data_IF_129469116100
#
_entry.id   IF_129469116100
#
_cell.length_a   1.000
_cell.length_b   1.000
_cell.length_c   1.000
_cell.angle_alpha   90.00
_cell.angle_beta   90.00
_cell.angle_gamma   90.00
#
_symmetry.space_group_name_H-M   'P 1'
#
loop_
_entity.id
_entity.type
_entity.pdbx_description
1 polymer ?
#
# COMPACT_ATOMS: atom_id res chain seq x y z
N UNK A 1 -14.93 10.82 3.27
CA UNK A 1 -13.44 10.38 3.91
C UNK A 1 -12.44 10.89 4.21
N UNK A 2 -12.35 12.04 3.11
CA UNK A 2 -11.32 12.98 2.63
C UNK A 2 -11.68 14.61 3.27
N UNK A 3 -12.86 14.69 3.34
CA UNK A 3 -13.21 16.16 3.63
C UNK A 3 -12.72 16.14 4.81
N UNK A 4 -13.04 14.23 5.86
CA UNK A 4 -12.80 14.52 6.81
C UNK A 4 -11.15 14.41 7.73
N UNK A 5 -10.96 14.40 6.92
CA UNK A 5 -9.32 14.59 6.76
C UNK A 5 -8.56 16.05 6.42
N UNK A 6 -9.60 16.46 5.45
CA UNK A 6 -9.05 18.37 5.61
C UNK A 6 -9.86 19.44 6.59
N UNK A 7 -10.83 18.37 7.52
CA UNK A 7 -11.02 19.19 8.68
C UNK A 7 -10.28 18.19 9.77
N UNK A 8 -9.21 18.31 9.71
CA UNK A 8 -8.34 17.47 10.71
C UNK A 8 -6.91 17.88 10.71
N UNK A 9 -6.71 18.77 10.37
CA UNK A 9 -5.54 19.55 10.23
C UNK A 9 -4.26 19.00 11.28
N UNK A 10 -4.44 18.49 12.36
CA UNK A 10 -3.40 17.57 12.93
C UNK A 10 -3.04 16.31 12.44
N UNK A 11 -3.34 15.93 12.06
CA UNK A 11 -3.55 14.13 11.94
C UNK A 11 -2.20 13.89 11.25
N UNK A 12 -1.11 12.94 11.84
CA UNK A 12 -0.03 12.10 10.91
C UNK A 12 0.17 12.04 9.95
N UNK A 13 -1.23 11.20 9.22
CA UNK A 13 -1.60 11.22 8.02
C UNK A 13 -2.07 11.68 7.20
N UNK A 14 -2.25 13.12 7.48
CA UNK A 14 -2.83 14.69 6.62
C UNK A 14 -1.24 15.23 6.48
N UNK A 15 -0.46 15.42 7.66
CA UNK A 15 0.73 15.98 7.33
C UNK A 15 1.56 15.21 6.29
N UNK A 16 1.42 13.77 6.29
CA UNK A 16 2.51 13.02 5.63
C UNK A 16 1.44 13.77 4.04
N UNK A 17 0.38 13.53 3.89
CA UNK A 17 -0.26 13.87 2.55
C UNK A 17 0.19 14.78 1.92
N UNK A 18 0.07 16.19 2.89
CA UNK A 18 0.90 16.88 2.45
C UNK A 18 2.21 17.08 2.18
N UNK A 19 3.18 16.79 2.70
CA UNK A 19 4.54 16.15 2.91
C UNK A 19 4.44 15.84 1.43
N UNK A 20 3.96 14.91 0.75
CA UNK A 20 4.11 13.93 -0.58
C UNK A 20 3.48 14.48 -1.41
N UNK A 21 2.97 15.63 -1.44
CA UNK A 21 2.52 16.17 -2.24
C UNK A 21 0.88 15.71 -2.83
N UNK A 22 0.27 14.48 -1.97
CA UNK A 22 -0.11 13.85 -2.82
C UNK A 22 -2.18 14.30 -2.99
N UNK A 23 -2.28 15.86 -2.30
CA UNK A 23 -3.06 16.93 -2.69
C UNK A 23 -3.25 17.06 -4.38
N UNK A 24 -2.57 17.14 -4.83
CA UNK A 24 -2.17 17.43 -6.07
C UNK A 24 -3.14 16.30 -7.16
N UNK A 25 -2.77 14.82 -6.97
CA UNK A 25 -3.51 13.95 -7.36
C UNK A 25 -4.63 13.25 -6.71
N UNK A 26 -5.07 14.39 -5.91
CA UNK A 26 -6.57 13.74 -5.28
C UNK A 26 -7.81 13.44 -6.11
N UNK A 27 -7.90 14.40 -7.10
CA UNK A 27 -9.05 14.29 -8.15
C UNK A 27 -8.94 12.97 -9.21
N UNK A 28 -7.35 12.84 -9.43
CA UNK A 28 -7.56 11.86 -10.61
C UNK A 28 -7.75 10.47 -9.93
N UNK A 29 -6.78 10.22 -8.57
CA UNK A 29 -7.25 9.76 -7.54
C UNK A 29 -9.07 8.71 -7.53
N UNK A 30 -9.54 9.98 -7.10
CA UNK A 30 -11.47 9.89 -6.87
C UNK A 30 -11.46 8.88 -8.14
N UNK A 31 -11.06 9.56 -9.13
CA UNK A 31 -11.93 9.83 -10.86
C UNK A 31 -11.70 8.18 -10.81
N UNK A 32 -10.44 7.23 -10.59
CA UNK A 32 -10.43 6.85 -10.66
C UNK A 32 -10.81 5.64 -10.19
N UNK A 33 -10.68 5.72 -9.14
CA UNK A 33 -11.30 4.49 -7.50
C UNK A 33 -12.71 4.44 -8.26
N UNK A 34 -13.63 5.73 -8.36
CA UNK A 34 -15.28 5.38 -8.75
C UNK A 34 -15.46 4.93 -10.14
N UNK A 35 -14.37 5.12 -10.77
CA UNK A 35 -14.79 4.31 -12.15
C UNK A 35 -14.38 2.98 -12.80
N UNK A 36 -13.51 2.67 -12.12
CA UNK A 36 -12.78 0.94 -11.82
C UNK A 36 -13.28 0.03 -10.43
N UNK A 37 -14.12 -0.25 -10.22
CA UNK A 37 -14.47 -0.36 -8.63
C UNK A 37 -14.17 -1.98 -8.80
N UNK A 38 -14.08 -2.65 -10.18
CA UNK A 38 -13.71 -4.08 -9.99
C UNK A 38 -11.92 -4.23 -9.16
N UNK A 39 -11.48 -2.89 -9.20
CA UNK A 39 -10.54 -3.08 -8.27
C UNK A 39 -10.44 -2.32 -7.00
N UNK A 40 -11.58 -2.12 -6.18
CA UNK A 40 -11.80 -2.15 -4.93
C UNK A 40 -10.56 -2.27 -4.28
N UNK A 41 -10.66 -3.80 -3.91
CA UNK A 41 -9.06 -3.72 -3.04
C UNK A 41 -7.98 -3.26 -3.08
N UNK A 42 -7.62 -2.84 -4.55
CA UNK A 42 -6.47 -2.05 -4.87
C UNK A 42 -6.16 -0.59 -4.65
N UNK A 43 -7.54 -0.08 -4.31
CA UNK A 43 -7.50 0.99 -4.70
C UNK A 43 -7.95 1.45 -3.20
N UNK A 44 -8.43 0.69 -2.11
CA UNK A 44 -7.99 0.94 -0.64
C UNK A 44 -6.26 0.40 0.41
N UNK A 45 -5.80 -0.18 -1.10
CA UNK A 45 -4.19 -0.24 -0.58
C UNK A 45 -3.52 1.27 -0.92
N UNK A 46 -4.32 1.51 -2.19
CA UNK A 46 -3.20 2.53 -2.49
C UNK A 46 -3.44 3.94 -1.46
N UNK A 47 -4.69 3.51 -0.91
CA UNK A 47 -5.47 4.67 -0.18
C UNK A 47 -4.24 4.53 0.98
N UNK A 48 -4.41 3.29 1.32
CA UNK A 48 -3.56 3.02 2.92
C UNK A 48 -2.02 3.63 2.51
N UNK A 49 -1.59 3.44 1.81
CA UNK A 49 0.02 3.72 1.29
C UNK A 49 -0.32 5.03 1.45
N UNK A 50 -1.14 5.57 0.68
CA UNK A 50 -0.97 7.34 0.88
C UNK A 50 -1.21 7.73 1.87
N UNK A 51 -1.89 7.49 2.66
CA UNK A 51 -1.73 8.06 4.37
C UNK A 51 -1.01 7.15 5.32
N UNK A 52 0.18 6.46 4.84
CA UNK A 52 0.42 5.85 6.30
C UNK A 52 0.16 4.43 6.85
N UNK A 53 -1.04 4.65 6.34
CA UNK A 53 -2.21 3.32 6.96
C UNK A 53 -1.98 2.18 6.29
N UNK A 54 -0.78 1.74 5.32
CA UNK A 54 -1.10 0.28 4.64
C UNK A 54 0.00 -0.36 5.51
N UNK A 55 -1.12 -1.66 5.34
CA UNK A 55 -0.99 -2.80 6.43
C UNK A 55 0.33 -3.77 6.22
N UNK A 56 1.36 -3.32 6.80
CA UNK A 56 2.78 -4.27 5.91
C UNK A 56 2.70 -4.85 7.55
N UNK A 57 3.52 -6.34 7.65
CA UNK A 57 3.88 -7.02 9.10
C UNK A 57 4.42 -6.03 10.37
N UNK A 58 5.36 -5.20 9.80
CA UNK A 58 6.40 -4.77 10.49
C UNK A 58 5.68 -3.67 11.45
N UNK A 59 4.17 -3.05 10.88
CA UNK A 59 3.65 -2.21 11.04
C UNK A 59 2.67 -2.89 12.48
N UNK A 60 2.33 -4.07 11.82
CA UNK A 60 1.28 -4.78 12.88
C UNK A 60 2.26 -5.36 13.98
N UNK A 61 3.43 -5.80 13.68
CA UNK A 61 4.05 -5.94 14.99
C UNK A 61 4.41 -5.59 16.11
N UNK A 62 4.78 -3.90 15.43
CA UNK A 62 4.80 -2.65 16.17
C UNK A 62 3.55 -2.10 17.43
N UNK A 63 2.45 -2.50 16.63
CA UNK A 63 1.00 -2.20 17.81
C UNK A 63 0.93 -3.35 18.40
N UNK A 64 1.34 -4.62 18.41
CA UNK A 64 1.14 -5.50 19.68
C UNK A 64 0.39 -6.44 18.77
N UNK A 65 -0.23 -6.70 17.26
CA UNK A 65 -0.96 -7.27 17.05
C UNK A 65 -0.52 -8.88 16.41
N UNK A 66 0.76 -8.72 15.71
CA UNK A 66 1.36 -9.87 15.07
C UNK A 66 2.75 -10.07 16.03
N UNK A 67 3.24 -11.27 15.67
CA UNK A 67 4.20 -11.53 16.64
C UNK A 67 5.11 -10.89 15.94
N UNK A 68 6.19 -10.73 17.19
CA UNK A 68 7.41 -9.79 17.08
C UNK A 68 8.78 -10.30 15.99
N UNK A 69 8.18 -11.42 15.65
CA UNK A 69 9.68 -12.04 14.49
C UNK A 69 9.23 -11.06 13.40
N UNK A 70 8.34 -10.08 12.90
CA UNK A 70 8.02 -9.44 11.87
C UNK A 70 8.47 -8.24 12.07
N UNK A 71 8.81 -7.33 13.12
CA UNK A 71 9.85 -6.70 13.75
C UNK A 71 11.15 -6.51 12.91
N UNK A 72 11.63 -7.74 12.08
CA UNK A 72 13.25 -8.26 11.73
C UNK A 72 13.25 -9.41 10.39
N UNK A 73 11.70 -9.78 10.20
CA UNK A 73 11.28 -10.73 9.26
C UNK A 73 10.19 -10.37 8.18
N UNK A 74 10.11 -10.57 6.97
CA UNK A 74 9.04 -10.23 5.91
C UNK A 74 7.88 -11.48 5.88
N UNK A 75 6.32 -11.56 6.61
CA UNK A 75 5.63 -12.99 6.74
C UNK A 75 5.54 -13.19 4.41
N UNK A 76 5.92 -12.48 3.60
CA UNK A 76 5.39 -12.88 2.83
C UNK A 76 7.16 -14.02 2.10
N UNK A 77 8.07 -13.37 1.56
CA UNK A 77 9.03 -14.05 1.26
C UNK A 77 10.35 -14.73 2.23
N UNK A 78 10.03 -13.91 3.79
CA UNK A 78 10.65 -15.52 4.86
C UNK A 78 11.80 -14.43 4.72
N UNK A 79 12.16 -13.91 4.15
CA UNK A 79 13.77 -13.16 4.31
C UNK A 79 14.23 -12.58 5.48
N UNK A 80 15.07 -12.16 6.25
CA UNK A 80 15.41 -11.76 7.29
C UNK A 80 15.04 -10.14 6.79
N UNK A 81 14.37 -9.78 7.03
CA UNK A 81 14.31 -7.87 6.44
C UNK A 81 12.53 -7.69 6.84
N UNK A 82 11.95 -6.61 7.56
CA UNK A 82 11.11 -6.34 7.91
C UNK A 82 10.08 -6.04 6.60
N UNK A 83 9.05 -6.52 6.43
CA UNK A 83 8.04 -5.86 5.70
C UNK A 83 7.68 -4.88 5.63
N UNK A 84 8.52 -3.13 5.03
CA UNK A 84 7.60 -2.06 4.85
C UNK A 84 7.01 -1.72 4.17
N UNK A 85 6.89 -0.95 3.89
CA UNK A 85 5.43 -0.68 2.40
C UNK A 85 6.25 -0.48 1.41
N UNK A 86 7.94 0.30 1.63
CA UNK A 86 8.87 0.27 0.32
C UNK A 86 9.25 -1.83 0.25
N UNK A 87 9.49 -2.70 1.25
CA UNK A 87 9.77 -3.59 0.93
C UNK A 87 8.16 -4.53 0.12
N UNK A 88 7.29 -4.68 0.37
CA UNK A 88 6.40 -4.93 0.01
C UNK A 88 5.99 -4.64 -1.56
N UNK A 89 6.25 -3.32 -2.05
CA UNK A 89 5.89 -2.51 -3.09
C UNK A 89 7.03 -2.61 -3.99
N UNK A 90 8.25 -2.57 -3.57
CA UNK A 90 9.47 -2.72 -4.26
C UNK A 90 10.10 -3.63 -4.26
N UNK A 91 10.98 -4.40 -3.58
CA UNK A 91 11.69 -5.47 -3.39
C UNK A 91 11.14 -6.68 -2.38
N UNK A 92 10.26 -6.52 -2.70
CA UNK A 92 10.03 -8.53 -2.17
C UNK A 92 9.84 -9.43 -3.34
N UNK A 93 10.77 -10.19 -3.22
CA UNK A 93 11.09 -11.07 -4.20
C UNK A 93 9.67 -11.43 -4.40
N UNK A 94 8.55 -12.54 -3.11
CA UNK A 94 7.51 -12.57 -3.41
C UNK A 94 6.66 -12.72 -4.38
N UNK A 95 7.02 -11.11 -4.63
CA UNK A 95 5.81 -10.16 -5.48
C UNK A 95 6.54 -9.92 -7.06
N UNK A 96 7.69 -10.62 -7.54
CA UNK A 96 8.36 -9.81 -8.66
C UNK A 96 7.59 -10.26 -9.85
N UNK A 97 6.72 -11.37 -9.96
CA UNK A 97 5.81 -11.78 -10.69
C UNK A 97 4.10 -10.97 -11.00
N UNK A 98 4.37 -10.61 -9.83
CA UNK A 98 3.23 -10.07 -9.49
C UNK A 98 3.03 -7.77 -9.67
N UNK A 99 4.34 -8.08 -9.59
CA UNK A 99 4.25 -6.41 -10.39
C UNK A 99 4.34 -6.55 -11.83
N UNK A 100 5.16 -7.41 -12.42
CA UNK A 100 5.14 -8.11 -14.23
C UNK A 100 3.65 -7.89 -14.60
N UNK A 101 3.41 -8.59 -13.63
CA UNK A 101 1.75 -8.83 -14.18
C UNK A 101 0.55 -7.47 -13.96
N UNK A 102 1.18 -6.24 -13.30
CA UNK A 102 0.44 -5.02 -13.09
C UNK A 102 1.09 -4.23 -14.49
N UNK A 103 2.24 -4.31 -14.16
CA UNK A 103 3.17 -3.52 -15.79
C UNK A 103 2.34 -3.81 -17.03
N UNK A 104 2.32 -5.45 -17.41
CA UNK A 104 1.55 -5.69 -18.48
C UNK A 104 0.06 -5.21 -18.79
N UNK A 105 -0.50 -4.59 -17.64
CA UNK A 105 -1.57 -4.37 -17.34
C UNK A 105 -1.86 -2.96 -17.49
N UNK A 106 -0.87 -1.73 -17.46
CA UNK A 106 -0.56 -0.63 -17.41
C UNK A 106 0.01 -0.26 -18.97
N UNK A 107 0.66 -1.31 -19.52
CA UNK A 107 1.56 -1.06 -20.36
C UNK A 107 2.95 -0.26 -20.38
N UNK A 108 3.12 0.00 -18.74
CA UNK A 108 4.27 0.49 -18.14
C UNK A 108 5.32 -0.72 -18.14
N UNK A 109 6.75 -0.51 -18.76
CA UNK A 109 7.44 -1.34 -18.94
C UNK A 109 8.56 -1.28 -17.81
N UNK A 110 8.91 -2.61 -17.70
CA UNK A 110 9.83 -3.43 -16.46
C UNK A 110 11.09 -2.11 -15.80
N UNK A 111 11.28 -1.55 -16.84
CA UNK A 111 12.49 -0.75 -17.21
C UNK A 111 12.34 0.43 -16.28
N UNK A 112 10.79 1.49 -17.11
CA UNK A 112 10.36 2.37 -15.96
C UNK A 112 9.98 2.14 -15.04
N UNK A 113 9.37 0.92 -14.74
CA UNK A 113 8.82 0.85 -13.03
C UNK A 113 9.91 1.06 -12.56
N UNK A 114 11.24 0.33 -12.82
CA UNK A 114 12.43 0.37 -12.01
C UNK A 114 12.91 2.03 -11.88
N UNK A 115 13.40 2.67 -12.78
CA UNK A 115 13.34 3.94 -12.98
C UNK A 115 12.51 4.79 -12.03
N UNK A 116 11.18 4.66 -11.75
CA UNK A 116 10.61 5.45 -10.63
C UNK A 116 10.89 5.04 -9.39
N UNK A 117 10.68 3.74 -9.12
CA UNK A 117 10.95 3.08 -7.47
C UNK A 117 12.30 3.20 -7.16
N UNK A 118 13.27 3.70 -7.93
CA UNK A 118 14.87 4.02 -7.88
C UNK A 118 15.25 5.31 -7.04
N UNK A 119 13.91 6.24 -7.54
CA UNK A 119 13.89 8.07 -7.57
C UNK A 119 13.18 8.27 -5.93
N UNK A 120 12.89 7.25 -5.67
CA UNK A 120 11.77 7.54 -4.59
C UNK A 120 12.33 6.37 -3.09
N UNK A 121 12.15 7.16 -1.82
CA UNK A 121 12.51 6.39 -0.93
C UNK A 121 11.25 5.85 -0.19
N UNK A 122 9.91 6.42 -0.29
CA UNK A 122 8.87 5.77 0.05
C UNK A 122 7.91 5.50 -1.16
N UNK A 123 7.39 4.55 -1.55
CA UNK A 123 6.76 4.19 -2.66
C UNK A 123 4.87 5.04 -2.71
N UNK A 124 4.84 5.75 -1.97
CA UNK A 124 3.42 6.50 -1.64
C UNK A 124 4.17 7.93 -2.68
N UNK A 125 4.99 8.40 -2.56
CA UNK A 125 6.40 9.65 -3.11
C UNK A 125 5.79 9.23 -4.56
N UNK A 126 5.19 8.25 -5.44
CA UNK A 126 4.91 7.68 -7.17
C UNK A 126 3.63 8.18 -6.96
N UNK A 127 3.19 8.77 -6.29
CA UNK A 127 1.81 9.03 -6.46
C UNK A 127 1.32 10.53 -6.26
N UNK A 128 2.30 11.36 -6.51
CA UNK A 128 2.05 12.76 -7.08
C UNK A 128 2.50 13.01 -7.75
N UNK A 129 1.08 14.07 -8.81
CA UNK A 129 1.00 14.19 -10.22
C UNK A 129 1.51 15.65 -10.21
N UNK A 130 2.34 16.32 -9.67
CA UNK A 130 2.80 17.79 -9.97
C UNK A 130 4.53 17.20 -10.40
N UNK A 131 4.49 17.31 -12.07
CA UNK A 131 5.44 17.22 -12.74
C UNK A 131 5.73 16.04 -13.59
N UNK A 132 4.46 15.41 -13.44
CA UNK A 132 4.19 14.48 -14.90
C UNK A 132 2.96 13.40 -14.82
N UNK A 133 2.77 12.99 -16.22
CA UNK A 133 1.66 12.56 -17.25
C UNK A 133 1.72 11.27 -16.48
N UNK A 134 2.24 10.53 -16.03
CA UNK A 134 2.66 9.36 -15.72
C UNK A 134 2.02 8.71 -14.22
N UNK A 135 1.07 9.98 -13.70
CA UNK A 135 0.85 9.66 -12.38
C UNK A 135 -0.78 8.34 -12.33
N UNK A 136 -1.32 8.83 -13.54
CA UNK A 136 -2.64 7.53 -13.58
C UNK A 136 -1.60 6.19 -13.53
N UNK A 137 -1.16 5.98 -14.57
CA UNK A 137 -0.10 4.54 -14.74
C UNK A 137 0.46 4.24 -13.66
N UNK A 138 0.86 4.95 -12.64
CA UNK A 138 1.42 4.57 -10.84
C UNK A 138 0.11 4.59 -10.22
N UNK A 139 -1.05 4.99 -10.79
CA UNK A 139 -1.80 4.82 -9.38
C UNK A 139 -2.68 3.47 -10.04
N UNK A 140 -3.14 3.05 -11.32
CA UNK A 140 -3.42 2.09 -11.72
C UNK A 140 -2.78 0.67 -11.71
N UNK A 141 -1.43 1.02 -11.97
CA UNK A 141 -0.55 -0.11 -11.89
C UNK A 141 -0.39 -0.55 -9.93
N UNK A 142 -0.01 0.56 -9.79
CA UNK A 142 0.06 -0.19 -7.87
C UNK A 142 -1.38 -1.07 -7.49
N UNK A 143 -2.61 -0.01 -8.13
CA UNK A 143 -3.73 -0.69 -7.64
C UNK A 143 -3.71 -2.06 -8.08
N UNK A 144 -3.50 -2.42 -9.54
CA UNK A 144 -3.51 -3.52 -9.93
C UNK A 144 -2.84 -4.71 -9.09
N UNK A 145 -0.70 -4.40 -8.58
CA UNK A 145 -0.28 -4.91 -8.13
C UNK A 145 -1.14 -5.40 -6.50
N UNK A 146 -2.08 -4.61 -5.83
CA UNK A 146 -2.63 -5.02 -4.73
C UNK A 146 -3.35 -5.47 -4.95
N UNK A 147 -4.13 -5.74 -6.27
CA UNK A 147 -5.54 -6.90 -6.22
C UNK A 147 -4.76 -8.02 -6.35
N UNK A 148 -3.24 -8.12 -6.76
CA UNK A 148 -2.86 -9.74 -7.30
C UNK A 148 -2.33 -10.21 -5.86
N UNK A 149 -1.50 -9.08 -4.76
CA UNK A 149 -1.11 -9.46 -3.79
C UNK A 149 -1.95 -10.21 -1.95
N UNK A 150 -2.96 -9.23 -2.67
CA UNK A 150 -4.08 -8.90 -1.51
C UNK A 150 -4.42 -10.77 -1.04
N UNK A 151 -4.57 -11.53 -0.89
CA UNK A 151 -4.60 -12.75 -1.22
C UNK A 151 -3.67 -13.62 -0.76
N UNK A 152 -2.52 -13.43 -0.86
CA UNK A 152 -1.57 -14.33 -0.52
C UNK A 152 -1.44 -13.11 0.43
N UNK A 153 -0.68 -11.79 0.75
CA UNK A 153 -0.57 -11.85 1.39
C UNK A 153 -1.13 -11.51 2.66
N UNK A 154 -2.50 -11.36 2.69
CA UNK A 154 -3.38 -11.68 3.96
C UNK A 154 -3.11 -13.23 4.95
N UNK A 155 -2.66 -13.73 3.83
CA UNK A 155 -2.63 -15.83 4.08
C UNK A 155 -1.62 -15.55 4.92
N UNK A 156 -0.63 -15.07 4.70
CA UNK A 156 0.67 -15.39 4.67
C UNK A 156 0.58 -14.91 6.65
N UNK A 157 0.44 -13.51 6.50
CA UNK A 157 -0.18 -12.29 8.10
C UNK A 157 -0.81 -13.49 8.93
N UNK A 158 -1.89 -13.99 8.47
CA UNK A 158 -3.07 -14.87 9.08
C UNK A 158 -1.83 -15.68 10.25
N UNK A 159 -0.98 -16.57 9.85
CA UNK A 159 0.13 -17.35 10.37
C UNK A 159 0.68 -16.79 11.30
N UNK A 160 0.80 -15.49 11.53
CA UNK A 160 1.42 -14.73 12.41
C UNK A 160 0.84 -13.63 13.37
N UNK A 161 -0.42 -14.18 13.33
CA UNK A 161 -1.01 -13.51 14.16
C UNK A 161 -1.12 -13.90 15.81
N UNK A 162 -0.76 -13.05 16.80
CA UNK A 162 -1.14 -13.23 17.99
C UNK A 162 -2.52 -13.47 18.72
N UNK A 163 -2.91 -14.82 19.48
CA UNK A 163 -4.14 -15.41 19.76
C UNK A 163 -5.19 -14.52 20.69
N UNK A 164 -4.50 -13.67 21.25
CA UNK A 164 -4.77 -13.39 22.86
C UNK A 164 -5.32 -11.65 22.57
N UNK A 165 -4.98 -10.98 21.62
CA UNK A 165 -5.99 -9.23 21.69
C UNK A 165 -6.93 -9.00 20.50
N UNK A 166 -8.17 -10.22 21.17
CA UNK A 166 -9.87 -9.75 20.66
C UNK A 166 -10.12 -8.73 21.30
N UNK A 167 -10.20 -7.34 22.06
CA UNK A 167 -10.30 -6.21 22.39
C UNK A 167 -11.26 -6.09 21.75
N UNK A 168 -12.86 -6.76 23.38
CA UNK A 168 -14.68 -6.57 22.58
C UNK A 168 -14.83 -5.05 21.95
N UNK A 169 -15.32 -5.13 20.72
CA UNK A 169 -15.72 -3.89 20.56
C UNK A 169 -15.53 -3.81 18.69
N UNK A 170 -14.79 -3.81 18.26
CA UNK A 170 -14.18 -3.43 16.40
C UNK A 170 -14.02 -4.72 16.38
N UNK A 171 -15.16 -4.66 15.02
CA UNK A 171 -15.14 -6.25 13.98
C UNK A 171 -13.51 -6.00 13.22
N UNK A 172 -12.52 -6.94 13.49
CA UNK A 172 -11.33 -7.12 13.32
C UNK A 172 -11.38 -7.85 11.87
N UNK A 173 -12.03 -7.59 10.66
CA UNK A 173 -12.27 -8.47 9.62
C UNK A 173 -11.16 -7.92 8.16
N UNK A 174 -10.02 -9.44 8.08
CA UNK A 174 -9.18 -9.30 6.73
C UNK A 174 -9.92 -8.56 5.77
N UNK A 175 -10.98 -8.75 5.90
CA UNK A 175 -12.16 -8.62 4.73
C UNK A 175 -12.88 -7.48 5.21
N UNK A 176 -13.37 -6.24 4.68
CA UNK A 176 -14.56 -5.43 4.63
C UNK A 176 -13.87 -4.25 5.56
N UNK A 177 -12.95 -3.38 5.21
CA UNK A 177 -13.56 -2.00 5.44
C UNK A 177 -12.85 -0.92 4.12
#
# INVERSE_FOLDING_TARGET
MWEMLEGKDGTGAWKRYKEFGLYHSREQFRWLASTRPDARGGWKKVLQLRTGGLWAGLFAARIGIAKEELLARCPSCGEETPETPRHMVCECKRWDEDRVIADIFTGVGTGKRIEWLGRVAEPAELLNSLGDDETEGRLVGLTRFFCEIEGRHQGAMRSLRKAEEVKKGRPFFFEGL
#
